data_IF_832462369577
#
_entry.id   IF_832462369577
#
_cell.length_a   1.000
_cell.length_b   1.000
_cell.length_c   1.000
_cell.angle_alpha   90.00
_cell.angle_beta   90.00
_cell.angle_gamma   90.00
#
_symmetry.space_group_name_H-M   'P 1'
#
loop_
_entity.id
_entity.type
_entity.pdbx_description
1 polymer ?
#
# COMPACT_ATOMS: atom_id res chain seq x y z
N UNK A 1 -26.73 -1.99 -12.14
CA UNK A 1 -25.51 -1.64 -10.60
C UNK A 1 -25.22 -0.46 -10.50
N UNK A 2 -26.54 0.18 -9.51
CA UNK A 2 -26.72 1.52 -8.81
C UNK A 2 -25.99 1.70 -7.24
N UNK A 3 -25.25 0.41 -6.93
CA UNK A 3 -24.58 0.64 -5.90
C UNK A 3 -23.42 2.47 -5.78
N UNK A 4 -22.66 2.41 -6.23
CA UNK A 4 -21.32 3.23 -6.29
C UNK A 4 -22.17 4.90 -6.10
N UNK A 5 -23.00 4.94 -7.44
CA UNK A 5 -23.51 6.62 -7.05
C UNK A 5 -24.03 6.57 -5.99
N UNK A 6 -25.03 6.04 -5.30
CA UNK A 6 -25.36 6.47 -4.20
C UNK A 6 -24.77 6.39 -2.51
N UNK A 7 -23.66 5.78 -2.69
CA UNK A 7 -22.60 5.80 -1.80
C UNK A 7 -21.95 7.21 -2.22
N UNK A 8 -21.16 7.33 -2.90
CA UNK A 8 -20.83 8.66 -3.32
C UNK A 8 -21.29 9.73 -3.20
N UNK A 9 -22.87 10.16 -3.24
CA UNK A 9 -23.73 11.06 -2.44
C UNK A 9 -24.16 11.12 -1.23
N UNK A 10 -23.85 10.03 -0.47
CA UNK A 10 -23.60 9.75 1.08
C UNK A 10 -22.48 10.61 1.64
N UNK A 11 -21.47 9.84 1.18
CA UNK A 11 -20.18 10.38 1.36
C UNK A 11 -19.61 12.52 1.45
N UNK A 12 -20.02 12.51 0.29
CA UNK A 12 -20.25 14.29 0.26
C UNK A 12 -21.12 15.06 1.12
N UNK A 13 -22.50 14.35 1.46
CA UNK A 13 -23.15 15.00 2.63
C UNK A 13 -22.57 14.85 3.91
N UNK A 14 -21.63 13.98 4.09
CA UNK A 14 -21.19 13.94 5.41
C UNK A 14 -19.76 14.86 5.54
N UNK A 15 -19.52 15.54 4.11
CA UNK A 15 -18.14 15.90 4.38
C UNK A 15 -16.86 15.65 4.30
N UNK A 16 -17.17 13.91 4.24
CA UNK A 16 -16.29 12.84 3.50
C UNK A 16 -16.26 13.17 2.20
N UNK A 17 -14.95 13.85 1.95
CA UNK A 17 -14.64 13.49 0.40
C UNK A 17 -14.19 12.33 0.28
N UNK A 18 -14.36 11.91 -0.54
CA UNK A 18 -14.10 10.30 -1.04
C UNK A 18 -11.75 10.79 -1.31
N UNK A 19 -11.03 10.14 -0.28
CA UNK A 19 -9.82 10.15 -0.12
C UNK A 19 -9.39 9.95 -1.30
N UNK A 20 -8.85 10.89 -2.59
CA UNK A 20 -8.25 10.65 -4.03
C UNK A 20 -7.23 9.62 -3.73
N UNK A 21 -7.25 8.34 -3.68
CA UNK A 21 -6.02 7.54 -3.55
C UNK A 21 -5.95 7.32 -5.05
N UNK A 22 -5.90 8.41 -5.44
CA UNK A 22 -5.78 8.20 -7.20
C UNK A 22 -4.11 8.77 -7.11
N UNK A 23 -3.47 9.25 -6.85
CA UNK A 23 -2.29 9.69 -7.20
C UNK A 23 -1.53 9.75 -5.26
N UNK A 24 -1.04 8.41 -4.92
CA UNK A 24 -0.50 8.43 -3.84
C UNK A 24 -0.07 6.79 -3.74
N UNK A 25 1.30 6.15 -4.84
CA UNK A 25 2.04 5.91 -4.60
C UNK A 25 2.77 5.39 -6.39
N UNK A 26 4.05 5.90 -6.40
CA UNK A 26 5.45 5.25 -7.56
C UNK A 26 5.36 3.96 -6.36
N UNK A 27 4.39 2.68 -6.98
CA UNK A 27 4.96 1.86 -6.24
C UNK A 27 5.97 1.12 -6.56
N UNK A 28 7.03 1.10 -6.14
CA UNK A 28 8.05 0.44 -6.21
C UNK A 28 7.74 -0.40 -6.81
N UNK A 29 8.88 -1.14 -8.02
CA UNK A 29 8.60 -2.13 -9.08
C UNK A 29 8.71 -3.69 -7.62
N UNK A 30 9.99 -3.49 -6.65
CA UNK A 30 9.38 -4.03 -5.81
C UNK A 30 8.86 -3.29 -4.12
N UNK A 31 8.14 -3.50 -3.99
CA UNK A 31 7.35 -2.71 -2.60
C UNK A 31 7.58 -3.36 -1.46
N UNK A 32 8.47 -4.83 -1.44
CA UNK A 32 8.83 -5.58 -0.58
C UNK A 32 10.29 -5.98 -0.14
N UNK A 33 10.41 -5.74 0.97
CA UNK A 33 11.86 -6.20 1.18
C UNK A 33 12.01 -7.23 2.35
N UNK A 34 13.01 -8.63 2.34
CA UNK A 34 13.29 -8.92 3.49
C UNK A 34 14.26 -8.25 4.74
N UNK A 35 13.63 -7.95 6.38
CA UNK A 35 14.80 -7.39 6.69
C UNK A 35 15.51 -8.41 7.27
N UNK A 36 16.13 -9.68 7.00
CA UNK A 36 16.60 -10.13 6.87
C UNK A 36 17.65 -10.69 6.17
N UNK A 37 17.79 -10.28 5.13
CA UNK A 37 18.88 -10.34 3.82
C UNK A 37 18.75 -9.53 2.71
N UNK A 38 17.59 -8.76 2.92
CA UNK A 38 17.65 -7.31 2.30
C UNK A 38 17.11 -7.39 0.42
N UNK A 39 16.63 -9.18 0.62
CA UNK A 39 15.92 -9.33 -1.12
C UNK A 39 14.47 -8.18 -1.33
N UNK A 40 14.31 -8.17 -2.09
CA UNK A 40 13.73 -6.62 -3.00
C UNK A 40 12.32 -7.66 -3.63
N UNK A 41 10.77 -7.70 -3.41
CA UNK A 41 10.30 -8.55 -4.07
C UNK A 41 8.91 -7.54 -4.31
N UNK A 42 8.41 -8.55 -5.57
CA UNK A 42 7.31 -7.47 -6.23
C UNK A 42 5.80 -7.88 -5.56
N UNK A 43 6.00 -8.79 -5.06
CA UNK A 43 4.49 -10.01 -4.05
C UNK A 43 5.00 -10.08 -2.43
N UNK A 44 4.10 -9.96 -1.91
CA UNK A 44 4.51 -10.12 -0.03
C UNK A 44 4.48 -11.75 -0.06
N UNK A 45 5.87 -11.96 0.62
CA UNK A 45 5.90 -13.36 1.16
C UNK A 45 6.13 -14.03 2.29
N UNK A 46 4.89 -14.13 3.06
CA UNK A 46 4.96 -14.50 4.25
C UNK A 46 6.84 -15.69 5.05
N UNK A 47 7.29 -16.08 3.76
CA UNK A 47 8.48 -16.54 4.64
C UNK A 47 9.57 -16.08 3.17
N UNK A 48 10.63 -15.74 3.59
CA UNK A 48 11.68 -15.00 2.30
C UNK A 48 12.29 -16.11 1.39
N UNK A 49 12.13 -16.33 0.54
CA UNK A 49 12.82 -17.29 -0.44
C UNK A 49 14.53 -17.60 -0.63
N UNK A 50 14.72 -16.50 -0.24
CA UNK A 50 16.44 -16.58 -0.52
C UNK A 50 16.97 -16.64 0.95
N UNK A 51 16.45 -16.30 2.30
CA UNK A 51 17.11 -16.79 3.28
C UNK A 51 15.99 -17.53 4.66
N UNK A 52 14.76 -18.06 4.15
CA UNK A 52 13.83 -18.47 4.77
C UNK A 52 13.20 -17.86 6.02
N UNK A 53 13.71 -16.70 6.12
CA UNK A 53 13.31 -15.69 7.44
C UNK A 53 11.87 -15.15 7.20
N UNK A 54 11.10 -14.92 7.91
CA UNK A 54 9.77 -14.40 8.42
C UNK A 54 9.08 -13.26 7.98
N UNK A 55 10.68 -12.02 8.21
CA UNK A 55 10.37 -10.53 8.27
C UNK A 55 10.65 -9.79 6.80
N UNK A 56 9.56 -10.22 5.71
CA UNK A 56 9.44 -9.70 4.41
C UNK A 56 8.34 -8.61 4.64
N UNK A 57 8.59 -7.20 4.69
CA UNK A 57 7.93 -6.24 4.81
C UNK A 57 7.55 -4.87 3.55
N UNK A 58 6.72 -4.04 3.73
CA UNK A 58 6.63 -3.25 2.75
C UNK A 58 8.01 -1.95 2.90
N UNK A 59 8.67 -1.60 2.08
CA UNK A 59 9.14 -0.67 1.88
C UNK A 59 8.54 0.39 2.41
N UNK A 60 8.27 1.12 3.45
CA UNK A 60 8.02 2.43 3.57
C UNK A 60 8.68 3.00 2.64
N UNK A 61 8.11 3.81 1.61
CA UNK A 61 8.62 5.04 0.58
C UNK A 61 8.57 6.10 1.76
N UNK A 62 9.82 6.89 1.48
CA UNK A 62 10.18 7.63 2.39
C UNK A 62 9.54 9.07 2.26
N UNK A 63 8.12 9.07 1.94
CA UNK A 63 7.52 10.31 1.76
C UNK A 63 6.36 10.64 2.51
N UNK A 64 6.60 9.64 3.92
CA UNK A 64 5.38 9.51 4.70
C UNK A 64 6.56 10.39 5.86
N UNK A 65 6.45 11.56 6.27
CA UNK A 65 7.11 12.10 7.13
C UNK A 65 7.90 13.59 7.22
N UNK A 66 6.84 14.37 6.79
CA UNK A 66 7.09 15.75 7.57
C UNK A 66 6.28 16.30 7.46
N UNK A 67 5.47 16.70 8.84
CA UNK A 67 4.86 17.44 9.75
C UNK A 67 5.40 17.54 10.91
#
# INVERSE_FOLDING_TARGET
MVGAATITRLLRLAGVEPGDRSEASETSEFPYVCRGCGSAYDVQYHVCPDCGGFSVDRRLSAADGTD
#
